data_IF_103990383747
#
_entry.id   IF_103990383747
#
_cell.length_a   1.000
_cell.length_b   1.000
_cell.length_c   1.000
_cell.angle_alpha   90.00
_cell.angle_beta   90.00
_cell.angle_gamma   90.00
#
_symmetry.space_group_name_H-M   'P 1'
#
loop_
_entity.id
_entity.type
_entity.pdbx_description
1 polymer ?
#
# COMPACT_ATOMS: atom_id res chain seq x y z
N UNK A 1 15.45 0.21 -11.59
CA UNK A 1 15.06 0.22 -10.09
C UNK A 1 16.09 0.10 -9.48
N UNK A 2 16.39 1.06 -8.72
CA UNK A 2 17.79 1.18 -7.58
C UNK A 2 17.15 0.99 -6.34
N UNK A 3 16.16 1.00 -5.47
CA UNK A 3 15.62 0.49 -4.32
C UNK A 3 13.99 -0.14 -4.21
N UNK A 4 13.72 -1.47 -3.73
CA UNK A 4 12.31 -1.58 -3.25
C UNK A 4 12.33 -2.30 -2.06
N UNK A 5 11.48 -1.66 -0.58
CA UNK A 5 11.49 -1.95 -0.07
C UNK A 5 9.96 -2.04 0.62
N UNK A 6 9.23 -2.67 1.75
CA UNK A 6 8.47 -2.96 2.51
C UNK A 6 8.55 -1.55 3.19
N UNK A 7 7.92 -0.85 3.83
CA UNK A 7 7.79 0.69 4.53
C UNK A 7 6.79 0.45 5.36
N UNK A 8 5.91 -0.14 5.56
CA UNK A 8 4.53 -0.52 6.27
C UNK A 8 3.81 -1.57 6.67
N UNK A 9 5.30 -2.33 6.92
CA UNK A 9 5.03 -4.19 7.47
C UNK A 9 3.99 -4.05 8.64
N UNK A 10 3.99 -2.69 9.03
CA UNK A 10 3.33 -2.76 11.05
C UNK A 10 2.56 -2.71 10.79
N UNK A 11 1.43 -3.75 10.77
CA UNK A 11 0.15 -3.56 11.73
C UNK A 11 0.58 -2.70 12.85
N UNK A 12 -0.26 -2.10 12.70
CA UNK A 12 -0.26 -1.51 14.19
C UNK A 12 -1.93 -0.52 14.79
N UNK A 13 -2.97 -1.81 15.18
CA UNK A 13 -3.26 -1.74 16.13
C UNK A 13 -4.24 -3.29 16.91
N UNK A 14 -3.76 -4.21 17.52
CA UNK A 14 -4.06 -4.80 18.14
C UNK A 14 -4.78 -4.30 19.07
N UNK A 15 -6.12 -4.29 19.45
CA UNK A 15 -7.03 -4.10 20.45
C UNK A 15 -6.61 -3.41 21.70
N UNK A 16 -7.09 -1.52 21.06
CA UNK A 16 -7.44 -0.78 21.73
C UNK A 16 -8.75 -0.87 22.52
N UNK A 17 -8.43 -1.54 23.70
CA UNK A 17 -9.98 -2.59 24.54
C UNK A 17 -11.22 -1.40 24.97
N UNK A 18 -11.52 -0.35 24.39
CA UNK A 18 -12.03 0.80 24.38
C UNK A 18 -13.35 1.45 23.81
N UNK A 19 -12.99 0.74 22.35
CA UNK A 19 -14.01 1.19 21.08
C UNK A 19 -15.22 0.83 20.95
N UNK A 20 -16.43 2.09 21.40
CA UNK A 20 -17.58 1.71 21.87
C UNK A 20 -18.23 1.49 20.11
N UNK A 21 -17.87 0.60 19.56
CA UNK A 21 -18.20 0.18 18.45
C UNK A 21 -19.32 -1.18 17.66
N UNK A 22 -19.55 -1.50 19.06
CA UNK A 22 -20.24 -2.80 19.15
C UNK A 22 -21.98 -2.38 18.63
N UNK A 23 -21.64 -2.54 16.73
CA UNK A 23 -22.83 -2.74 16.41
C UNK A 23 -22.89 -2.59 14.71
N UNK A 24 -21.24 -2.16 14.42
CA UNK A 24 -21.23 -2.19 12.86
C UNK A 24 -20.55 -3.22 12.46
N UNK A 25 -20.63 -4.47 11.39
CA UNK A 25 -20.23 -5.03 10.97
C UNK A 25 -18.89 -5.17 10.78
N UNK A 26 -17.80 -6.26 11.54
CA UNK A 26 -16.28 -6.18 11.24
C UNK A 26 -16.00 -6.33 9.63
N UNK A 27 -15.53 -5.49 8.94
CA UNK A 27 -14.53 -5.21 8.10
C UNK A 27 -13.54 -5.06 9.01
N UNK A 28 -12.68 -5.86 9.64
CA UNK A 28 -11.21 -5.65 9.73
C UNK A 28 -10.50 -5.17 8.83
N UNK A 29 -9.38 -4.19 9.02
CA UNK A 29 -8.47 -3.29 8.29
C UNK A 29 -8.08 -4.24 7.17
N UNK A 30 -8.67 -4.46 6.01
CA UNK A 30 -7.64 -5.64 4.73
C UNK A 30 -6.07 -5.15 5.01
N UNK A 31 -5.84 -6.54 4.36
CA UNK A 31 -4.30 -6.73 4.34
C UNK A 31 -3.41 -5.17 3.27
N UNK A 32 -3.12 -4.50 4.22
CA UNK A 32 -2.89 -2.91 3.45
C UNK A 32 -0.94 -3.59 3.68
N UNK A 33 -0.56 -3.10 2.07
CA UNK A 33 0.70 -3.13 2.18
C UNK A 33 1.37 -2.29 1.17
N UNK A 34 2.20 -1.47 2.13
CA UNK A 34 2.94 -0.26 1.91
C UNK A 34 4.34 -0.57 1.21
N UNK A 35 4.82 -0.44 -0.16
CA UNK A 35 5.90 -0.70 -0.83
C UNK A 35 6.62 0.69 -1.20
N UNK A 36 7.84 0.99 -0.86
CA UNK A 36 8.86 2.08 -1.58
C UNK A 36 9.27 1.59 -2.62
N UNK A 37 9.64 2.43 -3.73
CA UNK A 37 10.11 1.76 -5.07
C UNK A 37 10.93 3.07 -5.40
N UNK A 38 12.35 3.01 -5.73
CA UNK A 38 13.14 4.10 -6.33
C UNK A 38 13.04 3.43 -7.56
N UNK A 39 12.92 4.73 -8.49
CA UNK A 39 13.43 4.31 -9.87
C UNK A 39 14.42 5.65 -10.55
N UNK A 40 14.99 4.98 -11.29
CA UNK A 40 16.46 5.95 -11.81
C UNK A 40 15.64 6.95 -12.62
N UNK A 41 14.73 6.84 -13.07
CA UNK A 41 13.85 8.13 -13.67
C UNK A 41 12.41 8.08 -14.02
N UNK A 42 12.00 8.37 -14.54
CA UNK A 42 10.51 8.54 -14.63
C UNK A 42 9.73 7.43 -15.71
N UNK A 43 10.69 7.29 -16.98
CA UNK A 43 10.09 6.39 -17.65
C UNK A 43 10.37 4.99 -16.99
N UNK A 44 11.28 4.60 -16.24
CA UNK A 44 11.29 3.95 -15.45
C UNK A 44 10.10 3.31 -14.20
N UNK A 45 9.83 4.60 -13.85
CA UNK A 45 8.75 4.59 -12.68
C UNK A 45 7.62 4.60 -13.20
N UNK A 46 6.75 5.18 -14.26
CA UNK A 46 6.16 4.97 -15.33
C UNK A 46 5.47 3.24 -15.79
N UNK A 47 7.13 2.06 -15.89
CA UNK A 47 6.42 1.17 -15.78
C UNK A 47 6.28 -0.44 -14.95
N UNK A 48 7.11 0.92 -13.54
CA UNK A 48 6.40 -0.14 -12.51
C UNK A 48 4.76 0.07 -11.96
N UNK A 49 4.24 1.68 -12.56
CA UNK A 49 3.31 1.93 -12.17
C UNK A 49 2.18 0.65 -13.12
N UNK A 50 2.80 0.46 -14.50
CA UNK A 50 1.96 -0.18 -15.33
C UNK A 50 1.94 -2.28 -14.60
N UNK A 51 3.26 -2.66 -14.22
CA UNK A 51 3.28 -3.25 -14.11
C UNK A 51 2.72 -3.91 -12.70
N UNK A 52 2.47 -2.81 -11.92
CA UNK A 52 1.55 -3.47 -10.13
C UNK A 52 0.32 -2.97 -10.85
N UNK A 53 -0.17 -1.33 -11.32
CA UNK A 53 -1.75 -1.62 -12.05
C UNK A 53 -2.02 -3.34 -12.44
N UNK A 54 -1.21 -3.66 -13.26
CA UNK A 54 -1.58 -4.96 -14.25
C UNK A 54 -1.88 -6.47 -12.95
N UNK A 55 -0.41 -6.26 -11.87
CA UNK A 55 -0.72 -7.23 -10.91
C UNK A 55 -1.69 -7.40 -10.05
N UNK A 56 -2.10 -5.55 -9.86
CA UNK A 56 -3.25 -5.52 -8.54
C UNK A 56 -4.35 -6.32 -9.34
N UNK A 57 -4.64 -5.91 -10.42
CA UNK A 57 -5.63 -6.76 -11.44
C UNK A 57 -5.90 -8.10 -11.72
N UNK A 58 -4.74 -8.69 -11.78
CA UNK A 58 -4.60 -10.17 -11.89
C UNK A 58 -4.88 -10.96 -9.97
N UNK A 59 -4.80 -10.21 -9.35
CA UNK A 59 -4.65 -10.13 -7.77
C UNK A 59 -6.51 -9.96 -7.03
N UNK A 60 -7.34 -9.06 -7.90
CA UNK A 60 -8.20 -8.65 -7.16
C UNK A 60 -8.07 -7.31 -6.06
N UNK A 61 -6.98 -6.84 -6.20
CA UNK A 61 -6.49 -5.91 -4.67
C UNK A 61 -6.66 -4.31 -5.66
N UNK A 62 -6.87 -3.49 -4.75
CA UNK A 62 -6.73 -1.90 -4.98
C UNK A 62 -5.24 -1.87 -4.56
N UNK A 63 -5.19 -1.01 -5.82
CA UNK A 63 -3.56 -0.23 -5.88
C UNK A 63 -3.59 1.21 -5.85
N UNK A 64 -3.24 1.87 -4.51
CA UNK A 64 -2.86 3.38 -4.69
C UNK A 64 -1.51 3.74 -4.74
N UNK A 65 -0.92 4.81 -5.68
CA UNK A 65 0.01 5.46 -5.50
C UNK A 65 0.40 6.87 -5.04
N UNK A 66 1.26 6.64 -4.56
CA UNK A 66 1.89 7.89 -3.92
C UNK A 66 3.11 9.09 -4.54
N UNK A 67 2.90 10.08 -4.81
CA UNK A 67 4.29 10.48 -5.20
C UNK A 67 4.89 11.24 -4.12
N UNK A 68 6.51 11.21 -3.36
CA UNK A 68 7.33 11.80 -2.55
C UNK A 68 7.29 12.79 -2.76
N UNK A 69 6.42 14.27 -2.17
CA UNK A 69 6.75 15.33 -2.42
C UNK A 69 7.68 15.99 -1.67
N UNK A 70 8.90 15.52 -2.06
CA UNK A 70 10.44 16.12 -2.00
C UNK A 70 10.00 17.18 -2.16
N UNK A 71 9.74 19.01 -1.55
CA UNK A 71 9.59 20.17 -1.30
C UNK A 71 10.90 20.89 -1.03
#
# INVERSE_FOLDING_TARGET
>A
IEHVEEVADLMPHMDDADSSSAGLSDQEGGNAHEIEIDAPNLSTARKVREAVEALAFDLDALVEFEEDDEA
#
